data_IF_917149903612
#
_entry.id   IF_917149903612
#
_cell.length_a   1.000
_cell.length_b   1.000
_cell.length_c   1.000
_cell.angle_alpha   90.00
_cell.angle_beta   90.00
_cell.angle_gamma   90.00
#
_symmetry.space_group_name_H-M   'P 1'
#
loop_
_entity.id
_entity.type
_entity.pdbx_description
1 polymer ?
#
# COMPACT_ATOMS: atom_id res chain seq x y z
N UNK A 1 -10.15 -15.94 20.79
CA UNK A 1 -10.12 -15.68 18.73
C UNK A 1 -11.58 -14.64 18.65
N UNK A 2 -11.45 -13.39 19.46
CA UNK A 2 -12.09 -11.91 19.95
C UNK A 2 -10.99 -10.58 19.33
N UNK A 3 -9.85 -10.65 19.59
CA UNK A 3 -8.89 -9.70 19.87
C UNK A 3 -8.24 -8.66 18.68
N UNK A 4 -8.71 -9.85 17.38
CA UNK A 4 -7.62 -9.25 16.02
C UNK A 4 -8.84 -8.59 15.26
N UNK A 5 -10.30 -8.20 16.06
CA UNK A 5 -11.03 -6.87 15.16
C UNK A 5 -10.80 -5.85 15.60
N UNK A 6 -9.91 -4.98 16.20
CA UNK A 6 -9.45 -4.09 16.97
C UNK A 6 -8.26 -3.17 16.41
N UNK A 7 -7.22 -3.94 15.71
CA UNK A 7 -5.84 -3.71 15.17
C UNK A 7 -6.37 -3.21 13.79
N UNK A 8 -7.79 -3.49 13.13
CA UNK A 8 -7.98 -2.89 11.58
C UNK A 8 -8.38 -1.59 11.89
N UNK A 9 -9.34 -1.25 12.81
CA UNK A 9 -9.77 0.04 12.82
C UNK A 9 -8.92 1.51 13.12
N UNK A 10 -7.89 0.98 13.66
CA UNK A 10 -6.62 1.64 13.92
C UNK A 10 -5.93 2.53 12.27
N UNK A 11 -5.73 1.64 11.50
CA UNK A 11 -5.01 1.83 10.30
C UNK A 11 -6.14 2.71 9.06
N UNK A 12 -7.68 2.85 9.32
CA UNK A 12 -8.58 3.02 8.58
C UNK A 12 -9.00 4.88 8.63
N UNK A 13 -8.12 5.09 9.59
CA UNK A 13 -8.20 6.68 10.07
C UNK A 13 -7.67 7.79 9.11
N UNK A 14 -6.94 7.36 8.18
CA UNK A 14 -6.15 8.59 7.46
C UNK A 14 -6.52 8.89 5.90
N UNK A 15 -7.86 8.04 5.78
CA UNK A 15 -8.30 8.18 4.64
C UNK A 15 -9.69 8.69 4.81
N UNK A 16 -10.15 9.91 4.35
CA UNK A 16 -11.54 10.33 4.53
C UNK A 16 -12.36 10.31 3.42
N UNK A 17 -13.15 9.33 3.10
CA UNK A 17 -13.18 8.61 1.87
C UNK A 17 -14.99 9.19 2.13
N UNK A 18 -15.31 10.94 1.67
CA UNK A 18 -16.20 11.40 1.30
C UNK A 18 -17.28 10.77 0.31
N UNK A 19 -18.12 9.91 1.09
CA UNK A 19 -18.99 9.51 0.01
C UNK A 19 -20.12 10.59 0.32
N UNK A 20 -20.53 11.65 -0.79
CA UNK A 20 -21.98 11.86 -0.88
C UNK A 20 -22.72 10.88 -2.18
N UNK A 21 -23.38 10.35 -1.68
CA UNK A 21 -24.34 9.56 -1.58
C UNK A 21 -26.12 10.31 -1.58
N UNK A 22 -26.11 11.08 -2.75
CA UNK A 22 -27.50 11.83 -2.90
C UNK A 22 -28.34 11.61 -4.13
N UNK A 23 -29.09 10.39 -3.74
CA UNK A 23 -30.20 10.04 -4.84
C UNK A 23 -31.29 10.74 -5.20
N UNK A 24 -31.62 11.17 -6.49
CA UNK A 24 -32.51 11.50 -6.83
C UNK A 24 -32.85 11.11 -8.36
N UNK A 25 -33.92 10.18 -8.22
CA UNK A 25 -34.25 9.91 -9.53
C UNK A 25 -35.53 10.59 -10.03
N UNK A 26 -35.98 11.22 -11.04
CA UNK A 26 -36.60 11.51 -11.73
C UNK A 26 -36.29 11.83 -13.16
N UNK A 27 -36.84 11.28 -14.48
CA UNK A 27 -37.22 11.45 -15.95
C UNK A 27 -36.12 10.68 -16.56
N UNK A 28 -36.13 9.60 -17.42
CA UNK A 28 -36.56 9.21 -18.22
C UNK A 28 -37.65 9.75 -18.99
N UNK A 29 -37.14 10.21 -20.38
CA UNK A 29 -38.14 11.08 -21.45
C UNK A 29 -37.17 11.71 -22.23
N UNK A 30 -37.43 11.23 -23.51
CA UNK A 30 -37.04 11.79 -24.76
C UNK A 30 -35.29 11.10 -25.78
N UNK A 31 -35.41 9.81 -26.02
CA UNK A 31 -36.09 10.04 -27.51
C UNK A 31 -34.56 9.84 -28.74
N UNK A 32 -34.50 9.09 -29.05
CA UNK A 32 -33.28 8.88 -29.83
C UNK A 32 -32.96 9.34 -31.43
N UNK A 33 -32.05 10.81 -31.16
CA UNK A 33 -31.59 11.41 -32.42
C UNK A 33 -29.89 10.83 -32.90
N UNK A 34 -30.56 9.91 -33.77
CA UNK A 34 -29.61 9.82 -35.39
C UNK A 34 -28.23 10.29 -35.21
N UNK A 35 -26.85 9.33 -35.14
CA UNK A 35 -25.51 9.65 -35.63
C UNK A 35 -25.53 10.05 -36.71
N UNK A 36 -24.72 11.42 -37.37
CA UNK A 36 -23.84 12.45 -37.91
C UNK A 36 -23.00 12.02 -37.87
N UNK A 37 -21.98 11.68 -38.42
CA UNK A 37 -20.20 11.58 -38.53
C UNK A 37 -20.09 12.94 -39.32
N UNK A 38 -19.88 14.25 -38.12
CA UNK A 38 -19.04 15.40 -38.26
C UNK A 38 -19.43 16.37 -37.11
N UNK A 39 -18.03 16.15 -36.11
CA UNK A 39 -18.49 16.80 -34.90
C UNK A 39 -18.51 18.41 -34.99
N UNK A 40 -19.71 18.98 -35.36
CA UNK A 40 -19.77 20.34 -34.98
C UNK A 40 -21.37 20.54 -34.21
N UNK A 41 -21.40 20.40 -33.00
CA UNK A 41 -22.26 20.88 -32.09
C UNK A 41 -22.94 22.23 -32.11
N UNK A 42 -24.53 22.58 -32.83
CA UNK A 42 -25.03 23.35 -32.40
C UNK A 42 -25.16 23.84 -31.49
N UNK A 43 -24.91 24.81 -30.47
CA UNK A 43 -25.70 25.17 -29.53
C UNK A 43 -25.74 26.90 -29.69
N UNK A 44 -27.72 26.86 -29.62
CA UNK A 44 -27.78 28.40 -29.77
C UNK A 44 -27.44 29.40 -30.49
N UNK A 45 -26.85 29.43 -31.51
CA UNK A 45 -26.03 30.53 -32.64
C UNK A 45 -25.19 31.10 -31.90
N UNK A 46 -24.37 30.33 -31.09
CA UNK A 46 -22.82 30.84 -31.18
C UNK A 46 -22.11 29.74 -31.62
N UNK A 47 -20.96 30.08 -32.65
CA UNK A 47 -20.06 29.49 -33.40
C UNK A 47 -18.92 29.19 -32.61
N UNK A 48 -18.96 28.66 -31.18
CA UNK A 48 -17.88 28.53 -30.47
C UNK A 48 -16.72 27.44 -30.90
N UNK A 49 -16.15 27.56 -31.60
CA UNK A 49 -14.52 26.90 -31.98
C UNK A 49 -14.50 26.24 -30.96
N UNK A 50 -14.38 24.65 -30.55
CA UNK A 50 -13.82 23.75 -29.78
C UNK A 50 -12.16 24.15 -30.18
N UNK A 51 -11.63 24.87 -29.56
CA UNK A 51 -10.61 24.47 -29.69
C UNK A 51 -9.96 23.38 -28.88
N UNK A 52 -10.01 22.42 -29.69
CA UNK A 52 -9.15 21.12 -29.09
C UNK A 52 -7.51 21.09 -28.97
N UNK A 53 -7.16 22.24 -27.92
CA UNK A 53 -6.15 22.21 -27.34
C UNK A 53 -6.27 21.12 -25.70
N UNK A 54 -6.07 19.90 -26.66
CA UNK A 54 -6.04 18.96 -25.75
C UNK A 54 -4.18 19.14 -26.19
N UNK A 55 -3.48 19.31 -25.13
CA UNK A 55 -2.18 19.39 -24.33
C UNK A 55 -1.78 17.76 -24.90
N UNK A 56 -0.84 17.39 -25.69
CA UNK A 56 -0.19 15.57 -25.36
C UNK A 56 -0.05 16.15 -23.63
N UNK A 57 -0.66 15.09 -22.73
CA UNK A 57 -0.19 14.81 -21.59
C UNK A 57 0.41 13.91 -22.60
N UNK A 58 1.86 13.85 -22.27
CA UNK A 58 2.99 12.79 -22.23
C UNK A 58 2.88 12.24 -20.46
N UNK A 59 1.66 11.06 -20.52
CA UNK A 59 0.52 10.83 -19.75
C UNK A 59 1.46 10.08 -19.51
N UNK A 60 2.94 10.12 -18.55
CA UNK A 60 3.51 9.31 -17.25
C UNK A 60 2.56 8.21 -16.56
N UNK A 61 2.78 6.79 -17.13
CA UNK A 61 1.97 6.12 -16.17
C UNK A 61 2.20 6.21 -14.73
N UNK A 62 1.06 6.29 -14.12
CA UNK A 62 1.14 6.66 -12.40
C UNK A 62 2.34 5.55 -11.60
N UNK A 63 2.38 4.26 -12.14
CA UNK A 63 3.04 3.24 -11.44
C UNK A 63 4.76 4.18 -11.14
N UNK A 64 4.94 5.20 -12.54
CA UNK A 64 6.39 5.45 -12.75
C UNK A 64 6.84 6.54 -11.58
N UNK A 65 5.87 6.98 -11.49
CA UNK A 65 5.97 8.53 -10.81
C UNK A 65 6.23 7.81 -9.24
N UNK A 66 5.18 6.74 -8.71
CA UNK A 66 5.21 6.36 -7.90
C UNK A 66 6.68 5.31 -7.58
N UNK A 67 6.72 4.42 -8.65
CA UNK A 67 8.20 4.06 -8.49
C UNK A 67 9.97 4.91 -8.19
N UNK A 68 9.95 5.93 -8.81
CA UNK A 68 10.36 7.21 -8.33
C UNK A 68 10.87 7.64 -7.34
N UNK A 69 9.35 7.86 -6.51
CA UNK A 69 9.49 8.14 -5.37
C UNK A 69 9.79 6.90 -4.00
N UNK A 70 9.07 5.84 -4.50
CA UNK A 70 9.76 4.63 -3.56
C UNK A 70 11.30 4.98 -3.75
N UNK A 71 11.79 4.88 -5.21
CA UNK A 71 13.37 4.71 -5.25
C UNK A 71 14.40 5.75 -4.41
N UNK A 72 13.48 7.33 -4.61
CA UNK A 72 14.60 8.28 -4.15
C UNK A 72 14.07 7.88 -2.65
N UNK A 73 13.54 7.61 -2.26
CA UNK A 73 13.11 7.48 -0.54
C UNK A 73 14.24 6.25 -0.63
N UNK A 74 14.31 5.41 -0.85
CA UNK A 74 15.09 4.37 -0.36
C UNK A 74 16.54 4.36 -0.31
N UNK A 75 17.40 5.33 -1.66
CA UNK A 75 18.13 6.33 -2.07
C UNK A 75 18.66 7.01 -0.48
N UNK A 76 17.79 8.02 -0.04
CA UNK A 76 18.08 9.06 1.30
C UNK A 76 17.97 8.14 2.33
N UNK A 77 17.10 7.25 2.59
CA UNK A 77 17.38 5.98 3.86
C UNK A 77 18.56 5.51 3.76
N UNK A 78 18.86 4.81 2.89
CA UNK A 78 20.04 4.23 2.90
C UNK A 78 21.46 5.10 3.08
N UNK A 79 21.58 6.31 2.35
CA UNK A 79 22.50 7.15 2.49
C UNK A 79 22.41 7.99 4.47
N UNK A 80 21.28 7.61 4.96
CA UNK A 80 20.99 8.23 6.22
C UNK A 80 21.24 6.62 7.13
N UNK A 81 21.31 5.52 6.46
CA UNK A 81 21.60 4.74 7.59
C UNK A 81 23.16 4.53 7.57
N UNK A 82 23.82 4.56 6.26
CA UNK A 82 24.75 4.48 6.41
C UNK A 82 25.82 5.68 7.12
N UNK A 83 25.35 6.83 6.80
CA UNK A 83 25.58 7.88 7.59
C UNK A 83 26.07 7.83 9.28
N UNK A 84 24.90 7.59 9.15
CA UNK A 84 24.79 6.98 11.04
C UNK A 84 25.33 5.69 11.05
N UNK A 85 25.89 4.50 10.54
CA UNK A 85 26.91 3.65 11.42
C UNK A 85 28.19 4.47 10.78
N UNK A 86 28.51 5.23 10.02
CA UNK A 86 30.36 5.82 10.10
C UNK A 86 29.97 6.75 11.37
N UNK A 87 28.92 7.42 11.74
CA UNK A 87 29.23 8.60 12.29
C UNK A 87 29.50 8.09 14.26
N UNK A 88 30.40 8.07 14.23
CA UNK A 88 31.04 7.26 15.67
C UNK A 88 30.52 8.52 16.75
N UNK A 89 30.25 9.66 16.70
CA UNK A 89 30.27 10.90 17.14
C UNK A 89 29.07 10.85 18.23
N UNK A 90 27.88 10.66 17.29
CA UNK A 90 26.83 10.54 17.64
C UNK A 90 26.10 9.00 18.52
N UNK A 91 25.75 9.15 19.18
CA UNK A 91 25.07 7.58 19.88
C UNK A 91 23.52 7.66 19.83
N UNK A 92 23.07 7.18 19.00
CA UNK A 92 21.46 7.11 18.59
C UNK A 92 20.86 5.71 18.87
N UNK A 93 19.52 5.61 19.24
CA UNK A 93 19.15 4.80 20.29
C UNK A 93 18.80 3.53 19.16
N UNK A 94 19.39 2.05 19.45
CA UNK A 94 18.70 1.08 18.67
C UNK A 94 17.73 0.80 18.14
N UNK A 95 15.83 1.53 18.13
CA UNK A 95 15.10 1.13 17.38
C UNK A 95 14.57 2.33 16.68
N UNK A 96 15.91 3.08 16.81
CA UNK A 96 15.72 3.91 15.33
C UNK A 96 16.34 3.52 14.38
N UNK A 97 17.21 2.82 14.22
CA UNK A 97 17.81 1.63 13.15
C UNK A 97 16.97 0.80 12.46
N UNK A 98 15.99 0.23 13.97
CA UNK A 98 15.59 -0.89 13.62
C UNK A 98 14.24 0.04 13.18
N UNK A 99 13.29 1.29 13.27
CA UNK A 99 12.40 1.70 12.32
C UNK A 99 13.25 2.27 10.57
N UNK A 100 14.30 2.66 10.47
CA UNK A 100 15.37 3.22 9.64
C UNK A 100 14.89 1.64 8.30
N UNK A 101 15.08 0.51 9.15
CA UNK A 101 15.33 -0.70 8.32
C UNK A 101 14.15 -1.01 7.86
N UNK A 102 12.83 -0.91 9.12
CA UNK A 102 11.51 -1.04 8.09
C UNK A 102 11.02 -0.54 7.17
N UNK A 103 11.70 0.85 6.95
CA UNK A 103 11.47 1.66 6.13
C UNK A 103 11.83 1.25 4.96
N UNK A 104 12.97 0.75 4.82
CA UNK A 104 14.02 0.46 3.79
C UNK A 104 13.46 -0.71 3.15
N UNK A 105 12.98 -2.07 3.59
CA UNK A 105 11.98 -2.98 3.65
C UNK A 105 10.77 -2.51 2.52
N UNK A 106 10.37 -1.56 3.63
CA UNK A 106 8.79 -1.26 2.99
C UNK A 106 9.17 -0.54 1.32
N UNK A 107 10.39 -0.18 1.23
CA UNK A 107 10.73 0.42 -0.22
C UNK A 107 10.86 -0.73 -1.04
N UNK A 108 11.53 -1.48 -0.82
CA UNK A 108 12.38 -2.54 -1.33
C UNK A 108 10.80 -3.29 -2.16
N UNK A 109 10.11 -3.48 -0.76
CA UNK A 109 8.56 -4.33 -1.37
C UNK A 109 8.04 -3.84 -2.69
N UNK A 110 7.81 -2.39 -2.84
CA UNK A 110 6.94 -2.05 -3.65
C UNK A 110 8.01 -2.04 -5.45
N UNK A 111 9.63 -2.19 -5.22
CA UNK A 111 10.57 -2.09 -5.97
C UNK A 111 11.03 -3.29 -6.92
N UNK A 112 10.40 -4.51 -6.28
CA UNK A 112 10.60 -5.99 -6.40
C UNK A 112 9.92 -5.81 -8.12
N UNK A 113 8.78 -5.24 -8.13
CA UNK A 113 8.32 -5.60 -9.70
C UNK A 113 8.63 -4.73 -10.69
N UNK A 114 8.93 -3.77 -10.25
CA UNK A 114 9.95 -2.79 -11.44
C UNK A 114 10.77 -3.58 -12.10
N UNK A 115 10.39 -3.42 -13.67
CA UNK A 115 10.66 -3.94 -14.94
C UNK A 115 9.87 -4.63 -15.43
N UNK A 116 8.38 -5.55 -14.38
CA UNK A 116 7.35 -5.91 -15.04
C UNK A 116 6.24 -5.22 -14.89
N UNK A 117 5.99 -3.98 -14.70
CA UNK A 117 4.22 -3.59 -14.88
C UNK A 117 4.30 -2.95 -16.33
N UNK A 118 5.38 -3.32 -17.24
CA UNK A 118 4.84 -2.64 -18.38
C UNK A 118 5.14 -3.53 -19.80
N UNK A 119 5.43 -4.95 -19.32
CA UNK A 119 5.83 -5.96 -19.93
C UNK A 119 5.05 -6.82 -19.88
N UNK A 120 4.84 -8.70 -20.45
CA UNK A 120 4.57 -9.51 -20.11
C UNK A 120 4.71 -9.94 -18.45
N UNK A 121 3.13 -10.59 -18.74
CA UNK A 121 2.55 -10.89 -17.29
C UNK A 121 3.71 -11.26 -16.09
N UNK A 122 4.46 -11.08 -14.99
CA UNK A 122 4.81 -11.53 -14.58
C UNK A 122 4.81 -12.90 -13.45
N UNK A 123 5.91 -13.80 -13.43
CA UNK A 123 5.54 -15.17 -12.55
C UNK A 123 4.39 -15.36 -11.40
N UNK A 124 3.50 -16.18 -11.29
CA UNK A 124 2.79 -15.77 -9.96
C UNK A 124 3.24 -15.45 -8.79
N UNK A 125 4.44 -16.71 -8.60
CA UNK A 125 5.14 -16.54 -6.96
C UNK A 125 5.48 -15.45 -6.97
N UNK A 126 6.46 -14.83 -8.06
CA UNK A 126 6.99 -13.56 -7.86
C UNK A 126 5.28 -12.49 -7.18
N UNK A 127 4.33 -12.33 -8.01
CA UNK A 127 3.57 -11.63 -8.08
C UNK A 127 2.84 -11.75 -6.26
N UNK A 128 2.76 -13.39 -5.88
CA UNK A 128 2.24 -13.55 -4.70
C UNK A 128 3.20 -13.07 -3.26
N UNK A 129 4.70 -12.96 -3.61
CA UNK A 129 5.77 -12.82 -3.05
C UNK A 129 6.32 -11.40 -2.60
N UNK A 130 5.63 -10.40 -3.63
CA UNK A 130 5.77 -9.38 -3.64
C UNK A 130 4.32 -8.89 -2.92
N UNK A 131 3.02 -9.12 -3.12
CA UNK A 131 2.25 -8.63 -2.33
C UNK A 131 2.14 -8.96 -0.71
N UNK A 132 2.60 -10.11 -0.71
CA UNK A 132 2.81 -10.82 0.97
C UNK A 132 3.83 -9.66 1.63
N UNK A 133 4.61 -9.69 0.90
CA UNK A 133 5.78 -8.26 1.24
C UNK A 133 5.01 -6.91 1.55
N UNK A 134 3.89 -6.53 0.60
CA UNK A 134 3.53 -5.61 0.77
C UNK A 134 2.34 -5.20 1.48
N UNK A 135 1.95 -6.40 1.87
CA UNK A 135 0.53 -6.54 2.89
C UNK A 135 1.37 -6.40 4.17
N UNK A 136 2.43 -7.10 4.48
CA UNK A 136 3.44 -6.89 5.39
C UNK A 136 3.84 -5.62 6.28
N UNK A 137 4.48 -4.78 5.25
CA UNK A 137 4.97 -3.44 5.36
C UNK A 137 4.60 -2.48 6.62
N UNK A 138 3.06 -2.32 5.83
CA UNK A 138 2.16 -0.71 6.92
C UNK A 138 2.60 -1.60 8.52
N UNK A 139 2.22 -2.93 9.06
CA UNK A 139 1.94 -3.47 10.40
C UNK A 139 3.53 -3.10 10.75
N UNK A 140 4.63 -3.45 10.01
CA UNK A 140 6.07 -3.70 10.28
C UNK A 140 6.32 -2.10 10.45
N UNK A 141 6.25 -1.19 10.45
CA UNK A 141 6.45 0.16 9.81
C UNK A 141 6.12 0.53 11.35
N UNK A 142 4.42 -0.11 11.71
CA UNK A 142 3.85 0.54 12.57
C UNK A 142 4.41 -0.03 13.97
N UNK A 143 4.49 -1.32 13.98
CA UNK A 143 5.24 -1.88 15.21
C UNK A 143 6.65 -1.10 15.23
N UNK A 144 7.79 -1.13 14.36
CA UNK A 144 8.68 -0.35 14.22
C UNK A 144 8.88 1.33 15.36
N UNK A 145 7.73 2.05 14.54
CA UNK A 145 8.05 3.61 15.20
C UNK A 145 7.23 2.92 16.18
N UNK A 146 6.01 2.35 16.72
CA UNK A 146 5.64 1.99 18.22
C UNK A 146 6.93 2.09 19.16
N UNK A 147 7.80 1.08 18.82
CA UNK A 147 9.03 0.36 19.64
C UNK A 147 10.03 1.83 19.70
N UNK A 148 10.30 2.63 18.80
CA UNK A 148 10.61 3.39 18.76
C UNK A 148 10.35 4.64 19.65
N UNK A 149 9.17 5.06 19.78
CA UNK A 149 8.38 6.21 20.63
C UNK A 149 8.44 5.70 22.20
N UNK A 150 8.28 4.15 22.65
CA UNK A 150 8.78 3.80 23.53
C UNK A 150 9.89 4.07 24.49
N UNK A 151 10.78 3.26 23.67
CA UNK A 151 12.32 3.69 23.68
C UNK A 151 12.59 5.26 24.05
N UNK A 152 12.08 5.91 23.36
CA UNK A 152 12.28 7.59 23.35
C UNK A 152 11.71 7.91 24.98
N UNK A 153 10.27 7.65 24.72
CA UNK A 153 9.64 7.74 25.99
C UNK A 153 10.58 7.17 27.47
N UNK A 154 10.95 6.39 27.62
CA UNK A 154 11.44 5.47 28.66
C UNK A 154 12.84 6.35 28.74
N UNK A 155 13.97 6.30 27.31
CA UNK A 155 15.07 7.38 27.52
C UNK A 155 14.45 8.79 28.70
N UNK A 156 13.60 9.57 27.90
CA UNK A 156 13.29 10.66 28.34
C UNK A 156 12.91 10.75 29.99
N UNK A 157 11.69 10.01 30.48
CA UNK A 157 11.38 9.55 31.92
C UNK A 157 12.72 9.58 32.75
N UNK A 158 13.89 8.32 32.46
CA UNK A 158 14.63 7.94 33.04
C UNK A 158 16.16 9.18 33.28
N UNK A 159 15.87 10.15 32.26
CA UNK A 159 16.93 11.22 32.33
C UNK A 159 16.23 11.94 33.15
N UNK A 160 14.95 12.34 33.22
CA UNK A 160 13.92 13.25 34.62
C UNK A 160 14.17 12.82 35.81
N UNK A 161 14.36 11.08 36.01
CA UNK A 161 14.29 10.57 37.20
C UNK A 161 15.47 10.13 37.78
N UNK A 162 17.02 10.21 36.94
CA UNK A 162 17.78 9.98 36.96
C UNK A 162 17.69 8.42 37.47
N UNK A 163 17.13 7.76 36.60
CA UNK A 163 16.86 6.06 36.53
C UNK A 163 17.63 5.89 35.22
N UNK A 164 18.09 4.47 34.99
CA UNK A 164 18.24 3.60 34.17
C UNK A 164 17.44 2.74 33.19
N UNK A 165 17.52 2.92 32.01
CA UNK A 165 16.72 2.28 30.95
C UNK A 165 17.40 0.62 31.18
N UNK A 166 16.20 -0.27 31.09
CA UNK A 166 16.58 -1.69 31.32
C UNK A 166 16.64 -2.20 29.94
N UNK A 167 18.08 -2.26 29.74
CA UNK A 167 18.44 -2.79 27.70
C UNK A 167 17.48 -3.96 27.68
N UNK A 168 17.16 -5.15 28.41
CA UNK A 168 16.28 -6.14 28.50
C UNK A 168 15.09 -5.43 27.46
N UNK A 169 14.31 -4.61 27.76
CA UNK A 169 13.11 -4.46 27.26
C UNK A 169 13.06 -3.66 25.86
N UNK A 170 14.19 -2.53 25.30
CA UNK A 170 14.55 -2.43 24.62
C UNK A 170 14.65 -3.42 23.76
N UNK A 171 15.60 -4.46 24.11
CA UNK A 171 16.39 -5.61 23.07
C UNK A 171 14.71 -6.15 23.00
N UNK A 172 13.63 -6.12 23.64
CA UNK A 172 12.60 -7.25 23.16
C UNK A 172 11.66 -6.25 22.50
N UNK A 173 12.05 -4.99 22.26
CA UNK A 173 10.63 -4.00 21.59
C UNK A 173 11.57 -3.81 20.03
N UNK A 174 12.56 -4.18 20.23
CA UNK A 174 13.52 -4.61 18.82
C UNK A 174 12.64 -6.32 17.94
N UNK A 175 12.31 -6.58 18.69
CA UNK A 175 11.87 -8.02 18.20
C UNK A 175 10.23 -8.00 17.46
N UNK A 176 9.92 -7.00 18.70
CA UNK A 176 8.61 -6.67 17.43
C UNK A 176 7.97 -6.51 16.35
N UNK A 177 9.16 -5.59 15.99
CA UNK A 177 8.91 -5.25 14.32
C UNK A 177 9.26 -7.04 13.37
N UNK A 178 10.06 -7.15 13.32
CA UNK A 178 10.42 -8.40 12.74
C UNK A 178 9.53 -9.98 12.70
N UNK A 179 8.93 -9.74 14.39
CA UNK A 179 7.92 -10.94 14.21
C UNK A 179 6.34 -10.29 13.81
N UNK A 180 6.50 -9.19 13.68
CA UNK A 180 5.16 -8.62 13.18
C UNK A 180 5.11 -8.96 11.80
N UNK A 181 6.00 -8.62 11.25
CA UNK A 181 6.67 -8.89 9.46
C UNK A 181 6.09 -10.40 9.01
N UNK A 182 7.06 -10.88 10.03
CA UNK A 182 7.02 -12.89 10.02
C UNK A 182 5.36 -13.11 9.62
N UNK A 183 4.84 -12.54 10.82
CA UNK A 183 3.31 -13.40 11.28
C UNK A 183 1.81 -12.42 10.08
N UNK A 184 2.10 -11.06 9.71
CA UNK A 184 1.53 -11.11 8.61
C UNK A 184 1.73 -11.66 7.16
N UNK A 185 3.07 -11.57 6.97
CA UNK A 185 4.07 -11.95 5.56
C UNK A 185 3.00 -13.64 5.42
N UNK A 186 3.38 -14.44 6.38
CA UNK A 186 2.70 -16.16 6.72
C UNK A 186 1.76 -16.14 6.06
N UNK A 187 0.68 -15.47 6.95
CA UNK A 187 -0.75 -15.85 6.71
C UNK A 187 -1.10 -14.79 5.10
N UNK A 188 -0.32 -14.23 4.94
CA UNK A 188 -0.81 -13.82 3.33
C UNK A 188 -0.51 -14.78 2.52
N UNK A 189 0.88 -15.31 2.49
CA UNK A 189 1.36 -16.55 1.62
C UNK A 189 -0.02 -17.43 1.60
N UNK A 190 -0.73 -17.46 3.38
CA UNK A 190 -1.17 -19.04 3.54
C UNK A 190 -2.74 -18.91 2.72
N UNK A 191 -2.71 -17.70 3.11
CA UNK A 191 -4.13 -17.30 2.51
C UNK A 191 -4.34 -17.13 0.90
N UNK A 192 -3.19 -16.74 0.16
CA UNK A 192 -2.90 -17.00 -1.09
C UNK A 192 -3.06 -18.22 -1.76
N UNK A 193 -1.97 -19.29 -1.13
CA UNK A 193 -2.09 -20.75 -1.18
C UNK A 193 -3.40 -21.67 -1.38
N UNK A 194 -4.10 -20.94 -0.22
CA UNK A 194 -5.38 -21.96 -0.19
C UNK A 194 -6.40 -21.24 -1.09
N UNK A 195 -6.56 -20.47 -1.66
CA UNK A 195 -7.08 -19.83 -2.62
C UNK A 195 -7.05 -20.47 -4.24
N UNK A 196 -5.47 -20.81 -4.42
CA UNK A 196 -4.95 -21.76 -5.30
C UNK A 196 -5.64 -22.84 -5.61
N UNK A 197 -5.30 -23.83 -4.40
CA UNK A 197 -6.14 -24.83 -4.39
C UNK A 197 -7.37 -24.51 -4.64
N UNK A 198 -7.95 -23.99 -3.86
CA UNK A 198 -10.07 -24.14 -4.15
C UNK A 198 -10.02 -23.28 -5.90
N UNK A 199 -9.81 -22.58 -6.28
CA UNK A 199 -9.43 -22.21 -7.75
C UNK A 199 -9.66 -23.34 -8.65
N UNK A 200 -8.13 -24.38 -8.60
CA UNK A 200 -8.42 -25.82 -9.44
C UNK A 200 -9.01 -26.18 -9.76
N UNK A 201 -9.97 -26.42 -7.97
CA UNK A 201 -10.88 -27.57 -7.70
C UNK A 201 -12.75 -26.95 -8.18
N UNK A 202 -12.72 -25.71 -8.43
CA UNK A 202 -14.11 -24.64 -8.60
C UNK A 202 -13.91 -24.72 -10.24
N UNK A 203 -12.73 -24.98 -11.37
CA UNK A 203 -12.67 -25.16 -12.59
C UNK A 203 -14.10 -26.19 -13.33
N UNK A 204 -14.10 -26.93 -12.05
CA UNK A 204 -15.00 -28.12 -12.01
C UNK A 204 -16.66 -27.65 -11.57
N UNK A 205 -17.13 -26.87 -11.31
CA UNK A 205 -18.09 -26.88 -11.32
C UNK A 205 -18.87 -25.07 -11.55
N UNK A 206 -19.95 -24.84 -12.37
CA UNK A 206 -20.56 -23.94 -12.53
C UNK A 206 -21.90 -23.67 -11.54
N UNK A 207 -21.03 -22.86 -10.57
CA UNK A 207 -21.81 -22.17 -9.59
C UNK A 207 -21.58 -20.24 -9.35
N UNK A 208 -22.62 -20.12 -9.91
CA UNK A 208 -23.01 -19.01 -9.10
C UNK A 208 -23.08 -18.57 -7.81
N UNK A 209 -22.43 -17.72 -6.99
CA UNK A 209 -23.09 -17.57 -5.81
C UNK A 209 -21.86 -16.54 -5.12
N UNK A 210 -22.37 -15.22 -4.10
CA UNK A 210 -22.00 -14.36 -3.50
C UNK A 210 -21.15 -13.54 -3.69
N UNK A 211 -21.43 -12.38 -3.36
CA UNK A 211 -20.78 -11.04 -3.44
C UNK A 211 -19.95 -10.76 -2.38
N UNK A 212 -19.93 -10.68 -1.10
CA UNK A 212 -19.72 -9.69 0.43
C UNK A 212 -18.51 -10.37 0.72
N UNK A 213 -17.68 -10.94 0.30
CA UNK A 213 -16.63 -11.15 0.65
C UNK A 213 -15.03 -11.41 -0.58
N UNK A 214 -16.11 -10.79 -1.59
CA UNK A 214 -15.25 -10.49 -3.24
C UNK A 214 -14.11 -9.22 -2.54
N UNK A 215 -14.52 -7.97 -2.27
CA UNK A 215 -13.93 -6.76 -2.15
C UNK A 215 -12.81 -7.27 -2.05
N UNK A 216 -11.90 -7.80 -1.05
CA UNK A 216 -10.58 -7.66 -0.59
C UNK A 216 -10.11 -8.31 -1.59
N UNK A 217 -10.56 -9.49 -2.33
CA UNK A 217 -10.09 -10.13 -3.62
C UNK A 217 -9.85 -9.67 -4.75
N UNK A 218 -10.72 -8.81 -4.80
CA UNK A 218 -11.03 -8.05 -6.51
C UNK A 218 -9.96 -7.43 -6.06
N UNK A 219 -9.20 -6.69 -5.00
CA UNK A 219 -8.34 -5.56 -4.92
C UNK A 219 -7.12 -6.77 -5.13
N UNK A 220 -6.80 -7.70 -4.80
CA UNK A 220 -5.54 -8.38 -5.18
C UNK A 220 -5.39 -9.42 -6.45
N UNK A 221 -6.91 -9.94 -7.05
CA UNK A 221 -6.72 -10.02 -8.48
C UNK A 221 -6.37 -8.46 -9.52
N UNK A 222 -7.37 -7.59 -8.99
CA UNK A 222 -6.84 -6.35 -10.04
C UNK A 222 -5.35 -5.33 -9.51
N UNK A 223 -4.96 -6.39 -8.48
CA UNK A 223 -3.05 -5.95 -7.92
C UNK A 223 -2.20 -7.06 -8.92
N UNK A 224 -2.61 -8.09 -9.60
CA UNK A 224 -2.27 -8.49 -10.38
C UNK A 224 -2.50 -8.63 -12.41
N UNK A 225 -3.80 -7.63 -12.26
CA UNK A 225 -4.28 -7.57 -13.54
C UNK A 225 -3.85 -5.68 -13.84
N UNK A 226 -3.51 -4.85 -12.67
CA UNK A 226 -3.74 -3.54 -13.22
C UNK A 226 -2.63 -3.06 -12.61
N UNK A 227 -1.62 -3.59 -11.78
CA UNK A 227 -0.07 -3.65 -12.05
C UNK A 227 0.65 -3.86 -13.33
#
# INVERSE_FOLDING_TARGET
MMAMNKVAACVGVLFPHKALSHSTPLLSLLSPHRRTDTGIVMVHGLAIRQVSSAPEESGTPPFIIFDTLHALALFLLLVTYIAALISKSIVRMKTWFCLLLSCIIYCISFLVLVGHQGGPQPSFSLCIFQAGLIYAAPPTVAAAGLSFIIELYMRLSASLTASQVNPLKITVLMFLSPLVHLIIFWEALFVSQSSHHFIDLEIHRPVSMDYHISTWWAGLKAGCTVM
#
